data_IF_991185763117
#
_entry.id   IF_991185763117
#
_cell.length_a   1.000
_cell.length_b   1.000
_cell.length_c   1.000
_cell.angle_alpha   90.00
_cell.angle_beta   90.00
_cell.angle_gamma   90.00
#
_symmetry.space_group_name_H-M   'P 1'
#
loop_
_entity.id
_entity.type
_entity.pdbx_description
1 polymer ?
#
# COMPACT_ATOMS: atom_id res chain seq x y z
N UNK A 1 -10.11 5.11 -3.60
CA UNK A 1 -9.29 4.16 -3.28
C UNK A 1 -7.72 4.13 -2.61
N UNK A 2 -6.52 4.47 -4.07
CA UNK A 2 -5.38 4.58 -3.34
C UNK A 2 -5.41 5.33 -1.67
N UNK A 3 -5.99 6.49 -1.72
CA UNK A 3 -6.07 7.49 -0.73
C UNK A 3 -7.01 7.05 1.15
N UNK A 4 -7.47 6.16 0.09
CA UNK A 4 -8.40 5.16 1.51
C UNK A 4 -7.63 4.47 2.14
N UNK A 5 -6.59 3.49 1.22
CA UNK A 5 -5.59 2.78 1.63
C UNK A 5 -4.52 3.60 2.57
N UNK A 6 -4.06 4.64 2.29
CA UNK A 6 -2.97 5.40 2.78
C UNK A 6 -3.66 5.50 4.39
N UNK A 7 -4.57 6.27 4.19
CA UNK A 7 -5.18 6.55 5.44
C UNK A 7 -5.20 5.24 6.37
N UNK A 8 -6.05 4.24 6.12
CA UNK A 8 -5.87 2.57 6.69
C UNK A 8 -4.16 2.34 7.10
N UNK A 9 -3.58 2.29 6.41
CA UNK A 9 -2.04 2.02 6.91
C UNK A 9 -1.52 3.02 7.86
N UNK A 10 -1.67 3.99 7.63
CA UNK A 10 -1.14 4.96 8.90
C UNK A 10 -1.81 5.13 9.69
N UNK A 11 -2.85 4.48 10.07
CA UNK A 11 -3.89 4.57 11.48
C UNK A 11 -3.69 3.48 12.20
N UNK A 12 -3.05 2.23 11.27
CA UNK A 12 -3.19 0.93 11.85
C UNK A 12 -3.91 0.36 12.08
N UNK A 13 -5.45 0.67 11.02
CA UNK A 13 -6.85 -0.27 10.91
C UNK A 13 -6.59 -1.06 10.27
N UNK A 14 -7.24 -2.30 10.27
CA UNK A 14 -7.32 -3.69 9.33
C UNK A 14 -6.23 -4.34 9.79
N UNK A 15 -6.65 -5.68 9.31
CA UNK A 15 -5.77 -7.06 9.24
C UNK A 15 -4.33 -6.47 8.28
N UNK A 16 -3.49 -6.86 8.67
CA UNK A 16 -2.11 -6.44 7.76
C UNK A 16 -2.42 -7.61 6.49
N UNK A 17 -2.68 -8.77 6.39
CA UNK A 17 -3.33 -9.28 5.28
C UNK A 17 -4.09 -8.85 4.38
N UNK A 18 -5.18 -8.16 4.82
CA UNK A 18 -6.37 -7.87 4.08
C UNK A 18 -5.86 -6.83 3.09
N UNK A 19 -5.31 -5.28 4.32
CA UNK A 19 -4.30 -4.25 3.64
C UNK A 19 -3.21 -4.60 2.29
N UNK A 20 -2.23 -6.16 2.91
CA UNK A 20 -1.23 -6.44 1.67
C UNK A 20 -2.33 -7.19 0.27
N UNK A 21 -3.58 -7.83 0.56
CA UNK A 21 -4.05 -8.03 -0.61
C UNK A 21 -4.67 -7.21 -1.55
N UNK A 22 -5.13 -6.32 -1.02
CA UNK A 22 -5.74 -4.97 -1.29
C UNK A 22 -4.90 -3.79 -1.82
N UNK A 23 -3.50 -4.11 -1.65
CA UNK A 23 -2.57 -3.17 -1.82
C UNK A 23 -2.24 -3.83 -3.74
N UNK A 24 -2.16 -5.15 -3.86
CA UNK A 24 -1.64 -5.45 -4.79
C UNK A 24 -2.54 -5.14 -6.16
N UNK A 25 -3.80 -5.54 -5.50
CA UNK A 25 -4.79 -5.69 -6.55
C UNK A 25 -5.24 -3.92 -7.32
N UNK A 26 -4.69 -2.54 -5.72
CA UNK A 26 -4.84 -1.21 -6.56
C UNK A 26 -3.35 -1.14 -7.04
N UNK A 27 -2.47 -1.63 -7.15
CA UNK A 27 -1.20 -1.26 -7.70
C UNK A 27 -1.24 -2.27 -9.85
N UNK A 28 -1.98 -3.10 -9.31
CA UNK A 28 -2.36 -3.77 -9.99
C UNK A 28 -3.12 -2.96 -11.57
N UNK A 29 -3.86 -2.07 -10.90
CA UNK A 29 -5.56 -1.02 -11.40
C UNK A 29 -6.00 -1.57 -11.35
N UNK A 30 -6.76 -2.18 -10.72
CA UNK A 30 -7.90 -3.10 -10.30
C UNK A 30 -8.51 -1.75 -9.51
N UNK A 31 -10.14 -2.47 -9.29
CA UNK A 31 -10.94 -1.47 -8.91
C UNK A 31 -11.49 -2.71 -7.81
N UNK A 32 -11.28 -2.45 -6.55
CA UNK A 32 -11.95 -3.35 -5.52
C UNK A 32 -13.36 -2.72 -5.10
N UNK A 33 -14.48 -3.44 -4.94
CA UNK A 33 -15.47 -3.97 -4.27
C UNK A 33 -15.36 -4.65 -3.46
N UNK A 34 -16.82 -4.82 -2.13
CA UNK A 34 -17.37 -5.37 -1.63
C UNK A 34 -18.69 -6.07 -2.34
N UNK A 35 -18.74 -7.37 -1.67
CA UNK A 35 -20.06 -8.05 -2.66
C UNK A 35 -20.71 -8.73 -1.34
N UNK A 36 -21.48 -8.59 -0.37
CA UNK A 36 -21.34 -9.29 0.79
C UNK A 36 -20.14 -9.32 1.63
N UNK A 37 -20.06 -10.93 1.53
CA UNK A 37 -18.88 -11.46 2.32
C UNK A 37 -17.11 -11.42 1.36
N UNK A 38 -17.75 -10.95 0.42
CA UNK A 38 -16.44 -10.87 -0.65
C UNK A 38 -15.42 -10.04 -0.76
N UNK A 39 -14.70 -9.56 -0.86
CA UNK A 39 -13.97 -8.70 -1.55
C UNK A 39 -13.29 -8.70 -3.38
N UNK A 40 -14.04 -7.98 -3.54
CA UNK A 40 -13.32 -8.60 -5.44
C UNK A 40 -12.59 -7.77 -5.90
N UNK A 41 -11.71 -7.97 -7.19
CA UNK A 41 -10.47 -7.17 -7.68
C UNK A 41 -11.09 -7.30 -9.02
N UNK A 42 -11.75 -6.18 -9.85
CA UNK A 42 -11.82 -6.61 -10.94
C UNK A 42 -10.63 -5.45 -12.33
N UNK A 43 -10.29 -5.92 -13.00
CA UNK A 43 -9.47 -5.42 -14.15
C UNK A 43 -10.23 -3.97 -14.69
N UNK A 44 -10.02 -3.10 -14.90
CA UNK A 44 -10.68 -1.95 -15.66
C UNK A 44 -10.25 -1.83 -16.68
N UNK A 45 -8.63 -2.65 -17.19
CA UNK A 45 -8.97 -3.14 -18.86
C UNK A 45 -9.31 -4.38 -19.40
N UNK A 46 -10.11 -4.53 -20.25
CA UNK A 46 -10.22 -6.05 -20.73
C UNK A 46 -8.87 -6.92 -20.62
N UNK A 47 -9.11 -8.06 -20.41
CA UNK A 47 -10.43 -8.91 -20.00
C UNK A 47 -11.38 -9.06 -19.42
N UNK A 48 -11.23 -7.59 -18.41
CA UNK A 48 -12.21 -7.45 -17.31
C UNK A 48 -12.36 -8.69 -16.32
N UNK A 49 -11.07 -9.32 -16.40
CA UNK A 49 -10.98 -10.12 -15.28
C UNK A 49 -11.10 -9.79 -14.14
N UNK A 50 -12.22 -11.02 -13.19
CA UNK A 50 -12.12 -10.23 -11.38
C UNK A 50 -12.04 -11.51 -11.14
N UNK A 51 -11.21 -11.33 -9.88
CA UNK A 51 -10.97 -12.19 -8.67
C UNK A 51 -11.50 -12.10 -7.18
N UNK A 52 -11.50 -13.06 -6.75
CA UNK A 52 -11.72 -12.81 -4.93
C UNK A 52 -10.63 -12.53 -4.68
N UNK A 53 -10.29 -11.48 -4.08
CA UNK A 53 -9.19 -11.16 -3.11
C UNK A 53 -9.39 -11.27 -2.00
N UNK A 54 -10.69 -11.91 -1.14
CA UNK A 54 -10.68 -12.85 0.07
C UNK A 54 -12.25 -12.62 0.40
N UNK A 55 -12.19 -13.02 2.07
CA UNK A 55 -13.12 -13.21 2.27
C UNK A 55 -13.45 -12.24 3.88
N UNK A 56 -14.46 -11.53 3.97
CA UNK A 56 -15.10 -10.91 5.08
C UNK A 56 -16.14 -11.52 5.85
N UNK A 57 -15.60 -12.03 7.29
CA UNK A 57 -16.56 -12.05 8.14
C UNK A 57 -16.66 -11.07 9.17
N UNK A 58 -17.41 -10.52 8.94
CA UNK A 58 -18.16 -9.30 9.99
C UNK A 58 -17.99 -9.39 11.55
N UNK A 59 -18.32 -10.80 11.86
CA UNK A 59 -17.46 -11.11 12.79
C UNK A 59 -18.67 -10.54 14.45
N UNK A 60 -18.93 -10.85 15.68
CA UNK A 60 -19.41 -9.79 15.91
C UNK A 60 -18.70 -8.82 16.90
N UNK A 61 -17.36 -8.94 17.14
CA UNK A 61 -16.90 -7.59 17.20
C UNK A 61 -15.07 -6.89 16.59
N UNK A 62 -15.02 -8.04 15.80
CA UNK A 62 -13.86 -7.91 14.95
C UNK A 62 -14.27 -8.21 13.39
N UNK A 63 -13.67 -7.82 12.16
CA UNK A 63 -13.80 -8.24 11.29
C UNK A 63 -12.91 -9.06 10.74
N UNK A 64 -12.64 -10.37 10.66
CA UNK A 64 -12.05 -11.07 10.18
C UNK A 64 -11.82 -11.27 8.60
N UNK A 65 -10.73 -11.54 8.29
CA UNK A 65 -10.01 -11.52 6.97
C UNK A 65 -9.70 -12.78 6.50
N UNK A 66 -10.10 -13.40 5.10
CA UNK A 66 -10.01 -14.85 4.76
C UNK A 66 -9.24 -14.45 3.37
N UNK A 67 -7.89 -14.88 2.99
CA UNK A 67 -7.47 -14.70 1.86
C UNK A 67 -8.06 -15.75 0.82
N UNK A 68 -8.29 -15.13 -0.11
CA UNK A 68 -8.47 -15.91 -1.25
C UNK A 68 -7.52 -16.84 -2.27
N UNK A 69 -8.34 -18.00 -2.53
CA UNK A 69 -7.53 -18.86 -3.21
C UNK A 69 -6.44 -18.92 -4.19
N UNK A 70 -7.38 -18.20 -4.88
CA UNK A 70 -6.68 -17.34 -6.74
C UNK A 70 -6.15 -16.12 -6.29
N UNK A 71 -5.62 -15.39 -5.28
CA UNK A 71 -4.88 -14.47 -5.14
C UNK A 71 -3.37 -14.79 -5.44
N UNK A 72 -2.79 -14.11 -6.31
CA UNK A 72 -1.26 -14.36 -6.70
C UNK A 72 -0.38 -14.10 -5.33
N UNK A 73 0.83 -14.77 -4.91
CA UNK A 73 0.90 -14.56 -4.26
C UNK A 73 1.61 -13.55 -3.11
N UNK A 74 1.12 -12.78 -2.37
CA UNK A 74 1.16 -11.62 -1.91
C UNK A 74 2.17 -11.66 -0.83
N UNK A 75 3.35 -10.22 -0.95
CA UNK A 75 3.93 -10.23 0.10
C UNK A 75 3.81 -9.55 1.69
N UNK A 76 4.37 -9.48 2.59
CA UNK A 76 3.97 -9.05 3.95
C UNK A 76 4.46 -7.33 4.00
N UNK A 77 3.49 -6.65 2.90
CA UNK A 77 3.82 -5.52 2.84
C UNK A 77 3.65 -4.35 3.82
N UNK A 78 2.63 -4.77 5.09
CA UNK A 78 2.67 -4.23 6.51
C UNK A 78 3.26 -4.30 7.08
N UNK A 79 4.04 -5.51 7.28
CA UNK A 79 4.93 -5.63 7.88
C UNK A 79 6.27 -6.01 7.95
N UNK A 80 7.01 -6.16 6.33
CA UNK A 80 8.51 -6.16 6.03
C UNK A 80 8.85 -4.66 5.29
N UNK A 81 9.95 -4.33 6.45
CA UNK A 81 10.61 -3.39 5.65
C UNK A 81 11.12 -3.96 4.35
N UNK A 82 11.58 -5.01 3.91
CA UNK A 82 12.19 -5.14 2.77
C UNK A 82 11.26 -5.72 1.91
N UNK A 83 10.20 -5.93 2.43
CA UNK A 83 8.69 -6.36 1.28
C UNK A 83 8.33 -4.80 0.36
N UNK A 84 8.41 -3.73 1.29
CA UNK A 84 8.21 -2.46 0.72
C UNK A 84 9.62 -2.09 -0.11
N UNK A 85 10.64 -2.14 0.55
CA UNK A 85 11.62 -1.47 -0.42
C UNK A 85 11.49 -2.87 -1.46
N UNK A 86 11.62 -3.96 -1.78
CA UNK A 86 11.64 -4.63 -3.21
C UNK A 86 10.44 -3.83 -3.89
N UNK A 87 9.55 -3.45 -3.37
CA UNK A 87 7.85 -2.71 -3.81
C UNK A 87 8.38 -1.39 -4.43
N UNK A 88 9.31 -0.64 -3.53
CA UNK A 88 9.77 0.69 -4.60
C UNK A 88 11.11 0.29 -5.56
N UNK A 89 11.78 -0.19 -5.43
CA UNK A 89 12.53 -1.17 -6.63
C UNK A 89 11.82 -1.36 -7.83
N UNK A 90 10.18 -2.30 -7.60
CA UNK A 90 9.59 -2.84 -8.72
C UNK A 90 9.32 -1.72 -9.12
N UNK A 91 8.76 -0.41 -8.83
CA UNK A 91 7.80 0.81 -9.11
C UNK A 91 7.79 1.69 -9.21
N UNK A 92 9.27 2.10 -8.29
CA UNK A 92 10.07 3.51 -8.38
C UNK A 92 11.24 3.63 -8.61
N UNK A 93 11.70 3.11 -9.33
CA UNK A 93 13.03 2.58 -9.54
C UNK A 93 14.01 4.06 -9.44
N UNK A 94 14.63 4.41 -8.60
CA UNK A 94 16.06 5.08 -8.62
C UNK A 94 15.60 6.19 -7.05
N UNK A 95 14.32 6.05 -6.62
CA UNK A 95 13.69 6.87 -5.35
C UNK A 95 14.55 6.57 -4.64
N UNK A 96 14.91 7.74 -3.58
CA UNK A 96 15.29 7.70 -2.28
C UNK A 96 14.43 7.73 -0.94
N UNK A 97 14.70 6.87 -0.06
CA UNK A 97 13.76 7.08 0.88
C UNK A 97 14.81 7.26 2.35
N UNK A 98 13.94 7.60 3.49
CA UNK A 98 14.50 7.24 4.93
C UNK A 98 13.27 6.76 5.48
N UNK A 99 13.79 6.19 6.75
CA UNK A 99 12.80 5.63 7.90
C UNK A 99 13.06 6.26 9.49
N UNK A 100 12.43 6.89 10.05
CA UNK A 100 13.23 7.69 11.17
C UNK A 100 12.89 7.23 12.59
N UNK A 101 12.53 6.55 13.43
CA UNK A 101 12.12 6.14 14.71
C UNK A 101 12.43 6.90 15.99
N UNK A 102 12.07 7.51 16.51
CA UNK A 102 12.01 8.18 17.79
C UNK A 102 11.58 7.51 19.02
N UNK A 103 11.66 7.65 20.08
CA UNK A 103 11.20 6.82 21.81
C UNK A 103 10.02 7.80 21.84
N UNK A 104 8.76 7.42 21.53
CA UNK A 104 7.67 8.46 22.55
C UNK A 104 6.68 9.11 21.09
N UNK A 105 6.86 8.72 19.91
CA UNK A 105 6.50 9.71 18.43
C UNK A 105 6.52 8.51 17.47
N UNK A 106 5.77 8.67 16.69
CA UNK A 106 5.30 7.68 15.61
C UNK A 106 6.35 8.08 14.52
N UNK A 107 6.71 6.90 14.35
CA UNK A 107 7.79 6.48 12.98
C UNK A 107 7.72 7.38 11.87
N UNK A 108 8.56 8.07 11.12
CA UNK A 108 8.83 8.77 10.15
C UNK A 108 9.41 8.34 8.73
N UNK A 109 8.57 8.02 7.56
CA UNK A 109 9.26 7.26 6.99
C UNK A 109 8.78 8.66 5.86
N UNK A 110 10.04 8.76 4.63
CA UNK A 110 10.05 9.84 4.11
C UNK A 110 10.44 9.21 2.68
N UNK A 111 9.90 9.89 1.26
CA UNK A 111 10.52 9.34 -0.11
C UNK A 111 10.40 10.40 -1.31
N UNK A 112 11.79 10.75 -1.86
CA UNK A 112 11.96 11.80 -3.04
C UNK A 112 12.07 10.93 -4.34
N UNK A 113 12.06 11.91 -5.16
CA UNK A 113 12.54 11.21 -6.71
C UNK A 113 14.24 11.31 -7.02
N UNK A 114 14.54 10.96 -7.22
CA UNK A 114 16.28 10.89 -7.61
C UNK A 114 16.20 12.55 -8.18
N UNK A 115 17.39 12.93 -7.33
CA UNK A 115 17.94 14.07 -7.85
C UNK A 115 18.47 14.68 -9.23
N UNK A 116 17.68 15.60 -9.49
CA UNK A 116 18.30 16.18 -11.05
C UNK A 116 19.27 16.62 -10.91
N UNK A 117 20.26 16.73 -11.70
CA UNK A 117 21.65 17.77 -11.91
C UNK A 117 21.00 19.03 -11.63
N UNK A 118 21.44 19.28 -10.82
CA UNK A 118 21.03 21.17 -10.35
C UNK A 118 20.27 21.60 -9.68
N UNK A 119 19.35 20.79 -9.41
CA UNK A 119 17.31 20.64 -8.56
C UNK A 119 17.61 20.68 -7.37
N UNK A 120 16.87 21.50 -6.56
CA UNK A 120 16.47 20.73 -5.40
C UNK A 120 15.74 20.60 -5.18
N UNK A 121 15.77 18.55 -4.69
CA UNK A 121 14.28 17.69 -4.67
C UNK A 121 13.35 18.96 -3.84
N UNK A 122 12.12 19.05 -4.12
CA UNK A 122 11.26 20.15 -3.01
C UNK A 122 10.20 18.83 -2.44
N UNK A 123 9.89 18.10 -3.56
CA UNK A 123 8.60 17.09 -3.59
C UNK A 123 9.33 16.16 -2.88
N UNK A 124 8.68 15.72 -1.10
CA UNK A 124 8.79 14.49 -0.35
C UNK A 124 7.36 14.42 0.18
N UNK A 125 7.20 13.14 -0.36
CA UNK A 125 6.18 12.23 0.73
C UNK A 125 6.21 11.24 2.16
N UNK A 126 5.97 11.89 2.51
CA UNK A 126 5.90 11.52 4.04
C UNK A 126 5.09 10.25 4.44
N UNK A 127 5.21 9.44 5.47
CA UNK A 127 4.42 8.60 5.56
C UNK A 127 4.71 8.32 7.57
N UNK A 128 3.54 8.49 8.06
CA UNK A 128 3.56 8.00 9.52
C UNK A 128 2.34 7.53 10.77
N UNK A 129 3.27 6.43 10.88
CA UNK A 129 2.51 5.42 11.66
C UNK A 129 3.42 4.58 12.92
N UNK A 130 3.21 3.94 13.71
CA UNK A 130 3.90 3.08 14.99
C UNK A 130 5.15 2.09 14.17
N UNK A 131 4.47 1.83 12.80
CA UNK A 131 5.64 0.66 12.07
C UNK A 131 6.37 1.01 11.42
N UNK A 132 7.42 1.11 11.37
CA UNK A 132 8.90 1.16 10.04
C UNK A 132 8.19 1.02 8.64
N UNK A 133 7.73 -0.76 8.58
CA UNK A 133 7.25 -0.89 7.53
C UNK A 133 5.96 -0.31 6.45
N UNK A 134 5.02 0.28 7.95
CA UNK A 134 3.73 1.17 6.93
C UNK A 134 3.72 2.54 6.96
N UNK A 135 5.01 2.91 7.46
CA UNK A 135 5.05 4.13 7.10
C UNK A 135 5.60 4.44 5.88
N UNK A 136 6.96 3.82 5.98
CA UNK A 136 7.57 3.52 4.34
C UNK A 136 5.90 3.96 3.36
N UNK A 137 5.60 2.38 3.54
CA UNK A 137 4.66 2.21 2.23
C UNK A 137 3.50 3.04 2.46
N UNK A 138 3.31 4.03 3.36
CA UNK A 138 2.31 5.33 3.18
C UNK A 138 2.94 6.41 2.68
N UNK A 139 4.26 6.50 2.80
CA UNK A 139 5.45 7.21 1.74
C UNK A 139 5.06 7.01 0.49
N UNK A 140 5.79 5.53 0.12
CA UNK A 140 5.36 5.02 -0.74
C UNK A 140 4.15 5.08 -2.10
N UNK A 141 3.11 4.76 -1.50
CA UNK A 141 1.34 4.88 -2.00
C UNK A 141 1.81 6.60 -2.35
N UNK A 142 1.41 7.37 -1.58
CA UNK A 142 1.32 8.99 -2.03
C UNK A 142 2.32 8.84 -2.75
N UNK A 143 3.75 8.59 -3.01
CA UNK A 143 4.72 8.87 -4.13
C UNK A 143 4.23 8.23 -5.69
N UNK A 144 3.82 6.90 -5.26
CA UNK A 144 3.13 6.16 -6.35
C UNK A 144 2.00 6.81 -7.10
N UNK A 145 0.93 6.89 -6.17
CA UNK A 145 -0.49 7.94 -6.61
C UNK A 145 -0.12 9.21 -7.66
N UNK A 146 0.92 10.18 -6.50
CA UNK A 146 1.00 11.45 -7.95
C UNK A 146 2.20 11.14 -9.09
N UNK A 147 2.89 9.69 -9.01
CA UNK A 147 3.62 9.29 -10.52
C UNK A 147 2.71 9.23 -11.56
N UNK A 148 1.58 8.32 -11.16
CA UNK A 148 0.14 8.26 -11.90
C UNK A 148 -1.00 9.19 -12.40
N UNK A 149 -0.87 9.93 -10.83
CA UNK A 149 -1.84 11.43 -11.50
C UNK A 149 -1.72 12.55 -12.66
N UNK A 150 -0.14 12.93 -11.93
CA UNK A 150 0.95 13.74 -12.92
C UNK A 150 0.79 13.59 -14.43
N UNK A 151 0.53 12.12 -14.86
CA UNK A 151 0.41 11.91 -16.17
C UNK A 151 -0.34 11.80 -17.22
#
# INVERSE_FOLDING_TARGET
>A
MIDELIERVEKGEGADRELDCLLVAILDGRTIREDGSMILARNSRPPHDEYIVGWIDLGETRRNFSEGHSVPPVRRYTASLDAVLTLIEEKLPGWTWYVQTYEGVPTEAAMWPPKTPGGLTIEKHSGFTTSPARALLAAFLRAHKEQHDGR
#
